data_IF_400345668377
#
_entry.id   IF_400345668377
#
_cell.length_a   1.000
_cell.length_b   1.000
_cell.length_c   1.000
_cell.angle_alpha   90.00
_cell.angle_beta   90.00
_cell.angle_gamma   90.00
#
_symmetry.space_group_name_H-M   'P 1'
#
loop_
_entity.id
_entity.type
_entity.pdbx_description
1 polymer ?
#
# COMPACT_ATOMS: atom_id res chain seq x y z
N UNK A 1 -4.04 11.04 -3.57
CA UNK A 1 -5.45 10.93 -3.31
C UNK A 1 -5.64 11.91 -4.16
N UNK A 2 -7.90 11.99 -4.17
CA UNK A 2 -7.89 13.33 -5.12
C UNK A 2 -8.67 14.17 -3.67
N UNK A 3 -8.27 15.11 -3.31
CA UNK A 3 -8.66 15.67 -1.88
C UNK A 3 -9.58 16.48 -1.78
N UNK A 4 -10.54 16.70 -0.97
CA UNK A 4 -11.23 17.34 -0.63
C UNK A 4 -12.68 16.56 -0.22
N UNK A 5 -14.14 17.18 -0.02
CA UNK A 5 -15.08 16.49 0.07
C UNK A 5 -16.11 16.48 -1.34
N UNK A 6 -15.64 16.09 -2.27
CA UNK A 6 -16.92 16.10 -3.55
C UNK A 6 -17.32 15.06 -3.47
N UNK A 7 -17.83 14.61 -4.68
CA UNK A 7 -18.54 13.28 -5.23
C UNK A 7 -16.88 12.71 -5.68
N UNK A 8 -16.59 12.94 -5.94
CA UNK A 8 -14.84 12.42 -6.47
C UNK A 8 -13.85 12.13 -5.70
N UNK A 9 -13.98 12.75 -4.48
CA UNK A 9 -12.44 12.86 -3.41
C UNK A 9 -12.46 11.63 -3.24
N UNK A 10 -11.65 11.28 -2.42
CA UNK A 10 -10.77 9.75 -1.36
C UNK A 10 -11.86 9.83 -0.16
N UNK A 11 -12.16 11.07 0.01
CA UNK A 11 -12.98 10.88 1.36
C UNK A 11 -14.29 10.23 1.35
N UNK A 12 -14.66 10.44 0.15
CA UNK A 12 -16.31 9.69 -0.01
C UNK A 12 -16.11 8.56 -0.61
N UNK A 13 -14.58 7.86 -1.27
CA UNK A 13 -14.99 7.07 -2.56
C UNK A 13 -13.35 6.18 -1.62
N UNK A 14 -13.23 5.96 -0.34
CA UNK A 14 -12.19 5.22 0.17
C UNK A 14 -12.34 3.93 1.21
N UNK A 15 -14.03 3.17 0.32
CA UNK A 15 -14.46 2.61 1.44
C UNK A 15 -13.38 0.93 1.48
N UNK A 16 -12.94 0.63 0.70
CA UNK A 16 -12.32 -0.60 0.86
C UNK A 16 -11.26 -0.32 1.76
N UNK A 17 -10.62 1.32 1.89
CA UNK A 17 -9.08 1.12 2.38
C UNK A 17 -10.22 0.98 4.06
N UNK A 18 -11.72 2.11 4.24
CA UNK A 18 -12.13 1.64 5.60
C UNK A 18 -12.29 0.61 5.81
N UNK A 19 -12.94 -0.51 5.44
CA UNK A 19 -13.19 -1.37 5.67
C UNK A 19 -12.17 -2.35 6.21
N UNK A 20 -10.76 -2.37 5.54
CA UNK A 20 -9.76 -2.64 5.94
C UNK A 20 -9.01 -2.14 7.19
N UNK A 21 -9.03 -0.96 7.26
CA UNK A 21 -8.81 -0.38 8.94
C UNK A 21 -9.87 -1.16 9.93
N UNK A 22 -11.35 -0.67 9.76
CA UNK A 22 -12.06 -1.72 10.82
C UNK A 22 -12.21 -2.97 11.21
N UNK A 23 -11.80 -3.65 10.13
CA UNK A 23 -11.21 -4.99 10.29
C UNK A 23 -10.15 -5.17 11.33
N UNK A 24 -9.13 -4.81 11.03
CA UNK A 24 -7.83 -4.30 11.31
C UNK A 24 -7.41 -3.67 13.02
N UNK A 25 -8.59 -3.11 13.51
CA UNK A 25 -8.55 -2.18 14.43
C UNK A 25 -8.31 -3.30 15.80
N UNK A 26 -9.73 -3.70 16.27
CA UNK A 26 -9.59 -5.07 17.38
C UNK A 26 -8.09 -5.10 17.09
N UNK A 27 -7.40 -6.13 16.06
CA UNK A 27 -6.15 -6.93 16.10
C UNK A 27 -5.25 -5.62 16.55
N UNK A 28 -5.37 -4.26 16.41
CA UNK A 28 -4.42 -3.81 16.28
C UNK A 28 -4.39 -2.89 18.01
N UNK A 29 -5.46 -3.01 18.41
CA UNK A 29 -5.55 -2.50 19.52
C UNK A 29 -4.91 -3.54 20.83
N UNK A 30 -5.67 -4.81 20.52
CA UNK A 30 -5.15 -6.08 20.91
C UNK A 30 -3.46 -6.09 21.01
N UNK A 31 -2.79 -6.06 20.32
CA UNK A 31 -1.69 -5.51 19.76
C UNK A 31 -0.69 -4.91 20.76
N UNK A 32 -1.11 -3.96 20.25
CA UNK A 32 -0.62 -2.71 21.56
C UNK A 32 -1.18 -3.13 23.35
N UNK A 33 -1.63 -3.52 23.60
CA UNK A 33 -2.10 -3.95 24.73
C UNK A 33 -1.20 -5.00 25.40
N UNK A 34 -0.94 -5.93 24.57
CA UNK A 34 -0.31 -7.14 24.80
C UNK A 34 1.75 -6.67 24.61
N UNK A 35 1.68 -5.85 23.77
CA UNK A 35 3.46 -5.23 23.56
C UNK A 35 3.88 -4.14 23.88
N UNK A 36 2.78 -3.10 24.42
CA UNK A 36 3.31 -1.71 24.75
C UNK A 36 4.48 -2.01 25.84
N UNK A 37 5.52 -1.71 26.20
CA UNK A 37 5.98 -2.05 27.87
C UNK A 37 6.41 -0.82 28.07
N UNK A 38 5.16 -0.26 28.80
CA UNK A 38 4.63 1.32 29.57
C UNK A 38 5.84 1.38 30.29
N UNK A 39 6.51 0.55 30.83
CA UNK A 39 7.14 0.13 31.94
C UNK A 39 8.75 0.51 31.91
N UNK A 40 8.62 0.43 30.30
CA UNK A 40 10.46 0.72 29.47
C UNK A 40 10.88 2.26 29.43
N UNK A 41 11.84 2.47 30.25
CA UNK A 41 12.49 3.79 30.40
C UNK A 41 12.82 4.94 30.05
N UNK A 42 12.40 4.48 27.78
CA UNK A 42 11.58 4.93 27.16
C UNK A 42 10.40 5.97 27.04
N UNK A 43 9.32 5.21 28.04
CA UNK A 43 7.68 5.57 28.15
C UNK A 43 7.63 6.45 29.43
N UNK A 44 9.12 7.13 30.22
CA UNK A 44 8.72 8.03 31.25
C UNK A 44 7.47 8.76 31.26
N UNK A 45 6.73 8.62 32.17
CA UNK A 45 5.32 9.12 32.13
C UNK A 45 5.52 10.73 32.28
N UNK A 46 6.64 11.13 32.64
CA UNK A 46 6.56 12.73 32.45
C UNK A 46 7.03 13.35 30.70
N UNK A 47 7.08 12.66 29.78
CA UNK A 47 7.10 12.59 28.42
C UNK A 47 6.17 12.67 27.80
N UNK A 48 5.79 12.93 26.61
CA UNK A 48 4.27 13.09 25.57
C UNK A 48 4.84 11.54 24.83
N UNK A 49 4.01 10.77 24.68
CA UNK A 49 3.61 9.75 23.59
C UNK A 49 3.46 9.89 22.45
N UNK A 50 4.35 9.77 21.29
CA UNK A 50 4.65 10.56 19.85
C UNK A 50 3.43 9.40 18.99
N UNK A 51 2.84 9.57 18.59
CA UNK A 51 1.86 8.86 17.30
C UNK A 51 2.46 9.31 16.00
N UNK A 52 2.66 8.74 15.43
CA UNK A 52 2.71 9.50 13.56
C UNK A 52 2.21 8.31 12.99
N UNK A 53 1.16 9.10 11.88
CA UNK A 53 0.49 7.77 10.91
C UNK A 53 0.75 8.46 9.45
N UNK A 54 1.58 7.45 8.91
CA UNK A 54 2.13 7.87 7.63
C UNK A 54 1.60 7.32 6.24
N UNK A 55 1.01 8.21 5.63
CA UNK A 55 0.27 7.77 4.32
C UNK A 55 -1.34 7.97 5.17
N UNK A 56 -1.65 9.09 5.50
CA UNK A 56 -2.66 10.06 6.13
C UNK A 56 -3.86 10.21 5.08
N UNK A 57 -3.64 9.92 3.82
CA UNK A 57 -4.36 10.42 2.76
C UNK A 57 -4.67 11.73 2.00
N UNK A 58 -4.63 12.83 2.85
CA UNK A 58 -4.86 13.88 2.27
C UNK A 58 -3.86 14.87 3.13
N UNK A 59 -2.59 14.48 2.17
CA UNK A 59 -1.82 15.99 2.38
C UNK A 59 -0.92 15.38 0.91
N UNK A 60 -0.10 16.03 0.37
CA UNK A 60 0.95 16.47 -0.93
C UNK A 60 1.75 15.07 -1.48
N UNK A 61 1.72 13.90 -0.75
CA UNK A 61 2.19 13.03 -1.19
C UNK A 61 1.60 11.55 -0.50
N UNK A 62 1.90 10.59 -2.18
CA UNK A 62 2.49 9.85 -2.30
C UNK A 62 1.68 8.76 -3.27
N UNK A 63 2.37 9.05 -4.81
CA UNK A 63 2.03 8.46 -5.80
C UNK A 63 4.11 8.20 -6.67
N UNK A 64 4.19 7.01 -6.83
CA UNK A 64 5.11 6.98 -7.31
C UNK A 64 4.83 6.77 -8.98
N UNK A 65 4.63 7.35 -9.94
CA UNK A 65 4.45 7.34 -11.12
C UNK A 65 5.75 6.53 -12.02
N UNK A 66 5.50 5.67 -12.60
CA UNK A 66 6.92 5.35 -13.37
C UNK A 66 6.83 4.70 -14.86
N UNK A 67 6.89 5.97 -15.20
CA UNK A 67 6.64 6.31 -17.00
C UNK A 67 7.71 5.17 -17.68
N UNK A 68 7.21 3.97 -18.11
CA UNK A 68 8.03 3.03 -18.56
C UNK A 68 7.08 2.40 -19.59
N UNK A 69 7.38 2.67 -21.37
CA UNK A 69 7.32 2.20 -21.99
C UNK A 69 7.35 0.59 -22.05
N UNK A 70 6.15 -0.17 -21.96
CA UNK A 70 6.50 -1.74 -21.48
C UNK A 70 5.89 -2.38 -22.84
N UNK A 71 6.61 -2.96 -23.87
CA UNK A 71 5.75 -3.61 -24.70
C UNK A 71 6.02 -4.79 -24.11
N UNK A 72 5.01 -5.91 -24.45
CA UNK A 72 5.19 -7.05 -24.18
C UNK A 72 6.38 -8.07 -23.80
N UNK A 73 7.49 -7.97 -24.51
CA UNK A 73 8.98 -8.22 -24.06
C UNK A 73 9.63 -7.20 -22.88
N UNK A 74 9.10 -6.31 -22.85
CA UNK A 74 9.85 -5.19 -21.59
C UNK A 74 8.88 -5.57 -20.04
N UNK A 75 7.86 -6.58 -19.98
CA UNK A 75 7.22 -6.83 -18.80
C UNK A 75 8.28 -7.39 -17.61
N UNK A 76 9.26 -8.62 -17.70
CA UNK A 76 10.08 -8.87 -17.06
C UNK A 76 11.12 -7.41 -16.49
N UNK A 77 11.48 -7.38 -17.45
CA UNK A 77 12.74 -5.37 -16.93
C UNK A 77 11.69 -4.74 -15.63
N UNK A 78 10.64 -4.54 -16.24
CA UNK A 78 9.41 -3.33 -15.66
C UNK A 78 9.78 -3.94 -14.57
N UNK A 79 9.11 -5.34 -14.14
CA UNK A 79 9.10 -6.32 -12.77
C UNK A 79 10.16 -6.60 -12.13
N UNK A 80 11.06 -6.53 -12.99
CA UNK A 80 13.00 -6.40 -11.97
C UNK A 80 13.04 -4.76 -11.50
N UNK A 81 13.30 -3.65 -12.87
CA UNK A 81 13.26 -2.35 -11.99
C UNK A 81 11.66 -1.65 -10.88
N UNK A 82 10.72 -2.47 -10.66
CA UNK A 82 9.91 -1.72 -9.58
C UNK A 82 9.73 -2.99 -8.14
N UNK A 83 10.20 -4.09 -8.35
CA UNK A 83 11.05 -4.69 -7.52
C UNK A 83 12.52 -4.26 -7.00
N UNK A 84 13.09 -3.61 -7.71
CA UNK A 84 14.46 -3.14 -7.60
C UNK A 84 14.45 -1.92 -6.75
N UNK A 85 12.73 -1.33 -7.11
CA UNK A 85 12.58 0.48 -6.42
C UNK A 85 11.94 0.27 -5.28
N UNK A 86 11.20 -0.81 -4.85
CA UNK A 86 10.43 -1.33 -4.16
C UNK A 86 11.51 -1.21 -2.57
N UNK A 87 12.40 -2.25 -2.83
CA UNK A 87 13.53 -2.98 -1.77
C UNK A 87 14.35 -1.62 -1.82
N UNK A 88 14.30 -0.41 -2.55
CA UNK A 88 15.58 0.56 -1.95
C UNK A 88 14.33 1.39 -1.12
N UNK A 89 13.56 1.65 -1.47
CA UNK A 89 12.40 2.63 -0.91
C UNK A 89 12.24 2.12 0.53
N UNK A 90 11.77 0.61 0.40
CA UNK A 90 11.88 0.56 1.81
C UNK A 90 12.49 0.05 2.70
N UNK A 91 13.71 -0.34 2.26
CA UNK A 91 15.26 -0.27 2.87
C UNK A 91 15.30 1.34 3.60
N UNK A 92 15.27 2.61 3.12
CA UNK A 92 15.27 3.54 3.25
C UNK A 92 13.81 4.04 4.45
N UNK A 93 13.08 3.70 4.09
CA UNK A 93 11.89 3.89 5.01
C UNK A 93 12.27 2.83 6.26
N UNK A 94 12.91 1.74 6.67
CA UNK A 94 13.16 1.26 8.04
C UNK A 94 14.30 1.40 8.43
N UNK A 95 15.22 2.01 8.19
CA UNK A 95 16.43 3.01 8.42
C UNK A 95 16.04 4.42 8.72
N UNK A 96 15.47 4.94 8.32
CA UNK A 96 14.82 6.43 8.79
C UNK A 96 13.92 6.09 10.11
N UNK A 97 12.77 5.13 9.87
CA UNK A 97 11.79 5.03 11.22
C UNK A 97 13.08 4.45 12.34
N UNK A 98 13.77 3.67 11.92
CA UNK A 98 14.68 3.23 13.15
C UNK A 98 15.82 4.36 13.90
N UNK A 99 15.53 5.52 13.27
CA UNK A 99 16.23 6.51 13.63
C UNK A 99 15.67 7.74 14.66
N UNK A 100 14.23 7.33 14.38
CA UNK A 100 12.96 8.34 14.61
C UNK A 100 12.20 7.62 15.47
N UNK A 101 12.31 6.14 15.64
CA UNK A 101 11.59 5.34 16.58
C UNK A 101 12.52 5.24 17.84
N UNK A 102 11.86 5.72 18.89
CA UNK A 102 12.50 5.16 20.34
C UNK A 102 12.48 3.45 20.24
N UNK A 103 14.14 2.75 21.54
CA UNK A 103 13.87 1.76 21.92
C UNK A 103 12.88 1.08 22.54
N UNK A 104 12.53 -0.31 21.99
CA UNK A 104 10.94 -0.41 22.22
C UNK A 104 9.87 -0.08 21.64
N UNK A 105 9.81 0.95 20.78
CA UNK A 105 9.26 1.50 19.74
C UNK A 105 8.26 1.01 18.99
N UNK A 106 7.26 0.86 18.51
CA UNK A 106 6.13 -0.19 18.14
C UNK A 106 6.07 0.76 16.78
N UNK A 107 5.91 -0.19 15.24
CA UNK A 107 5.48 0.23 14.20
C UNK A 107 4.83 -0.40 13.39
N UNK A 108 3.35 -0.42 12.72
CA UNK A 108 2.20 -1.04 12.54
C UNK A 108 2.11 -0.57 11.43
N UNK A 109 2.62 -2.17 10.13
CA UNK A 109 2.35 -1.51 8.60
C UNK A 109 1.09 -2.00 8.20
N UNK A 110 0.45 -1.56 7.64
CA UNK A 110 -1.14 -2.11 7.13
C UNK A 110 -0.73 -1.96 6.11
N UNK A 111 -0.26 -2.74 4.74
CA UNK A 111 -0.48 -2.74 3.38
C UNK A 111 -0.51 -4.23 2.71
N UNK A 112 -1.21 -3.32 1.50
CA UNK A 112 -1.65 -4.36 0.22
C UNK A 112 -0.49 -5.10 -0.22
N UNK A 113 -0.14 -6.50 -0.14
CA UNK A 113 0.66 -7.47 -0.92
C UNK A 113 0.40 -8.77 -1.94
N UNK A 114 0.73 -9.09 -2.70
CA UNK A 114 0.66 -10.14 -3.36
C UNK A 114 1.19 -11.88 -2.57
N UNK A 115 0.24 -12.45 -1.86
CA UNK A 115 1.14 -13.70 -1.47
C UNK A 115 1.63 -14.23 -2.25
N UNK A 116 2.96 -14.90 -1.85
CA UNK A 116 3.76 -15.69 -2.57
C UNK A 116 3.14 -17.17 -3.25
N UNK A 117 3.51 -17.16 -4.66
CA UNK A 117 2.81 -18.17 -6.07
C UNK A 117 1.85 -17.44 -6.81
N UNK A 118 1.66 -16.47 -6.11
CA UNK A 118 -0.16 -15.60 -6.96
C UNK A 118 0.86 -14.78 -8.01
N UNK A 119 0.20 -15.07 -9.53
CA UNK A 119 0.72 -14.05 -10.17
C UNK A 119 0.22 -12.88 -10.67
N UNK A 120 0.44 -11.92 -10.35
CA UNK A 120 0.35 -10.12 -10.33
C UNK A 120 -1.18 -10.16 -11.11
N UNK A 121 -0.76 -10.76 -12.64
CA UNK A 121 -1.63 -10.59 -13.65
C UNK A 121 -3.10 -11.26 -13.37
N UNK A 122 -3.03 -12.27 -12.37
CA UNK A 122 -4.42 -13.22 -12.34
C UNK A 122 -5.24 -12.64 -11.30
N UNK A 123 -4.86 -11.93 -10.42
CA UNK A 123 -5.76 -10.83 -9.53
C UNK A 123 -6.32 -10.08 -9.57
N UNK A 124 -7.45 -9.57 -9.35
CA UNK A 124 -8.28 -8.42 -9.64
C UNK A 124 -7.88 -6.90 -9.61
N UNK A 125 -6.72 -6.57 -9.10
CA UNK A 125 -5.91 -5.70 -9.54
C UNK A 125 -4.87 -5.35 -10.43
N UNK A 126 -4.43 -6.61 -10.90
CA UNK A 126 -4.02 -6.83 -12.22
C UNK A 126 -4.53 -6.93 -13.41
N UNK A 127 -5.89 -7.38 -13.28
CA UNK A 127 -6.49 -7.62 -14.19
C UNK A 127 -7.20 -6.05 -14.60
N UNK A 128 -7.81 -5.63 -13.59
CA UNK A 128 -8.31 -4.16 -13.65
C UNK A 128 -6.86 -3.27 -14.22
N UNK A 129 -5.93 -3.04 -14.06
CA UNK A 129 -4.82 -2.30 -14.42
C UNK A 129 -4.86 -2.71 -15.59
N UNK A 130 -4.81 -4.10 -16.48
CA UNK A 130 -5.04 -4.56 -17.48
C UNK A 130 -6.33 -3.96 -18.59
N UNK A 131 -7.33 -3.61 -17.88
CA UNK A 131 -7.96 -2.76 -18.43
C UNK A 131 -7.91 -1.53 -18.91
N UNK A 132 -7.27 -0.50 -17.95
CA UNK A 132 -6.94 0.39 -17.37
C UNK A 132 -5.54 0.90 -18.88
N UNK A 133 -4.75 -0.09 -18.87
CA UNK A 133 -3.49 -0.27 -19.96
C UNK A 133 -4.57 -0.42 -21.13
N UNK A 134 -5.05 -1.39 -21.44
CA UNK A 134 -6.22 -1.16 -22.87
C UNK A 134 -7.05 -0.23 -23.11
N UNK A 135 -7.28 1.05 -21.95
CA UNK A 135 -7.84 1.94 -22.63
C UNK A 135 -7.17 3.28 -22.89
N UNK A 136 -5.32 2.94 -22.35
CA UNK A 136 -4.90 3.85 -22.68
C UNK A 136 -3.44 3.39 -22.85
N UNK A 137 -2.81 2.93 -24.60
CA UNK A 137 -1.90 2.84 -25.23
C UNK A 137 -0.46 3.63 -24.67
N UNK A 138 -0.55 3.92 -23.73
CA UNK A 138 1.00 5.19 -22.48
C UNK A 138 0.35 4.51 -20.86
N UNK A 139 0.19 4.04 -20.26
CA UNK A 139 -0.67 3.62 -19.13
C UNK A 139 1.51 3.93 -18.49
N UNK A 140 1.00 4.48 -17.45
CA UNK A 140 1.92 4.27 -16.35
C UNK A 140 1.72 3.21 -16.00
N UNK A 141 2.24 2.13 -16.33
CA UNK A 141 2.20 0.76 -14.90
C UNK A 141 1.78 1.13 -13.55
N UNK A 142 0.84 1.32 -12.85
CA UNK A 142 0.40 1.41 -11.69
C UNK A 142 1.04 0.68 -10.54
N UNK A 143 1.40 0.85 -9.49
CA UNK A 143 2.37 -0.07 -8.60
C UNK A 143 2.41 -1.50 -8.69
N UNK A 144 3.42 -2.42 -9.17
CA UNK A 144 3.28 -3.42 -9.31
C UNK A 144 3.42 -3.95 -7.55
N UNK A 145 2.44 -4.78 -7.40
CA UNK A 145 2.52 -5.70 -5.42
C UNK A 145 3.43 -5.96 -5.31
N UNK A 146 4.19 -5.71 -4.35
CA UNK A 146 5.59 -6.48 -4.17
C UNK A 146 5.10 -7.74 -3.53
N UNK A 147 5.92 -8.56 -3.32
CA UNK A 147 5.40 -9.68 -2.36
C UNK A 147 5.77 -9.94 -1.08
N UNK A 148 5.23 -10.67 0.00
CA UNK A 148 5.12 -10.91 1.31
C UNK A 148 6.12 -11.36 1.24
N UNK A 149 6.83 -12.25 1.06
CA UNK A 149 8.56 -13.20 0.98
C UNK A 149 9.30 -11.94 1.17
N UNK A 150 9.38 -11.17 0.01
CA UNK A 150 10.36 -9.40 -0.35
C UNK A 150 10.26 -8.69 0.91
N UNK A 151 9.20 -8.27 1.39
CA UNK A 151 8.68 -7.20 2.05
C UNK A 151 9.40 -8.02 3.77
N UNK A 152 9.35 -9.49 3.94
CA UNK A 152 9.75 -10.33 5.54
C UNK A 152 11.49 -10.02 5.37
N UNK A 153 11.76 -10.37 3.93
CA UNK A 153 12.98 -10.41 3.88
C UNK A 153 13.61 -9.08 4.08
N UNK A 154 13.38 -8.14 3.58
CA UNK A 154 14.01 -6.79 3.79
C UNK A 154 13.47 -6.24 5.56
N UNK A 155 12.90 -6.65 6.26
CA UNK A 155 12.85 -6.63 7.55
C UNK A 155 13.78 -7.08 8.21
N UNK A 156 13.79 -8.52 7.54
CA UNK A 156 14.77 -9.06 8.48
C UNK A 156 16.04 -9.07 8.27
N UNK A 157 16.49 -8.64 7.02
CA UNK A 157 17.69 -8.22 6.58
C UNK A 157 18.23 -6.84 7.32
N UNK A 158 17.36 -5.66 7.33
CA UNK A 158 17.70 -4.54 8.23
C UNK A 158 17.84 -4.19 9.61
N UNK A 159 17.45 -5.60 10.22
CA UNK A 159 17.79 -6.15 11.66
C UNK A 159 17.67 -4.97 12.51
N UNK A 160 17.07 -4.14 12.63
CA UNK A 160 16.20 -2.38 13.43
C UNK A 160 15.08 -2.95 14.16
N UNK A 161 14.29 -3.89 13.15
CA UNK A 161 12.90 -4.26 13.92
C UNK A 161 12.88 -5.81 14.06
N UNK A 162 12.43 -5.95 15.26
CA UNK A 162 11.58 -7.47 15.95
C UNK A 162 10.53 -8.05 14.79
N UNK A 163 10.30 -8.25 14.21
CA UNK A 163 8.58 -8.74 13.56
C UNK A 163 8.18 -9.41 14.51
N UNK A 164 7.41 -8.71 15.52
CA UNK A 164 6.11 -8.92 16.80
C UNK A 164 5.20 -10.29 16.51
N UNK A 165 4.18 -9.46 15.66
CA UNK A 165 2.86 -10.49 14.83
C UNK A 165 2.55 -9.97 13.53
N UNK A 166 2.54 -11.26 12.34
CA UNK A 166 1.83 -10.72 11.20
C UNK A 166 0.44 -11.40 11.20
N UNK A 167 -0.31 -10.60 10.48
CA UNK A 167 -1.57 -11.34 10.25
C UNK A 167 -2.04 -11.07 9.08
N UNK A 168 -2.22 -11.76 7.76
CA UNK A 168 -3.20 -11.90 6.69
C UNK A 168 -4.60 -11.83 6.98
N UNK A 169 -5.20 -10.38 6.92
CA UNK A 169 -6.84 -10.17 6.66
C UNK A 169 -7.01 -10.50 5.27
N UNK A 170 -8.13 -10.41 4.83
CA UNK A 170 -8.89 -11.55 3.71
C UNK A 170 -9.22 -9.74 3.31
N UNK A 171 -8.87 -9.60 2.27
CA UNK A 171 -9.11 -8.62 1.27
C UNK A 171 -10.46 -8.22 0.70
N UNK A 172 -11.11 -6.96 0.84
CA UNK A 172 -12.81 -6.62 1.26
C UNK A 172 -13.05 -7.02 -0.44
N UNK A 173 -12.84 -6.83 -1.05
CA UNK A 173 -13.15 -7.10 -2.38
C UNK A 173 -13.47 -8.84 -2.67
N UNK A 174 -13.40 -9.73 -1.22
CA UNK A 174 -14.22 -10.89 -1.46
C UNK A 174 -15.57 -11.14 -0.87
N UNK A 175 -16.14 -9.86 -0.54
CA UNK A 175 -17.58 -9.78 0.03
C UNK A 175 -18.24 -9.68 -1.41
N UNK A 176 -19.49 -10.23 -1.76
CA UNK A 176 -20.30 -9.29 -2.88
C UNK A 176 -20.71 -8.01 -2.88
N UNK A 177 -20.69 -7.67 -1.86
CA UNK A 177 -21.08 -6.26 -1.62
C UNK A 177 -20.29 -5.01 -2.31
N UNK A 178 -18.78 -5.40 -2.79
CA UNK A 178 -17.82 -4.82 -2.92
C UNK A 178 -17.77 -5.31 -4.05
N UNK A 179 -17.93 -5.92 -5.05
CA UNK A 179 -17.91 -6.52 -6.43
C UNK A 179 -18.54 -5.67 -7.25
N UNK A 180 -19.16 -4.72 -6.91
CA UNK A 180 -19.66 -3.55 -7.79
C UNK A 180 -18.63 -2.45 -8.59
N UNK A 181 -18.31 -3.09 -9.98
CA UNK A 181 -17.61 -2.35 -11.20
C UNK A 181 -17.78 -0.33 -11.40
N UNK A 182 -18.69 -0.19 -11.10
CA UNK A 182 -19.00 1.33 -10.30
C UNK A 182 -18.53 1.79 -9.19
N UNK A 183 -18.31 0.92 -8.06
CA UNK A 183 -17.29 1.12 -6.76
C UNK A 183 -16.09 1.36 -6.96
N UNK A 184 -15.78 0.02 -7.93
CA UNK A 184 -14.63 -0.34 -8.06
C UNK A 184 -13.99 0.71 -9.14
N UNK A 185 -14.45 1.05 -10.31
CA UNK A 185 -14.33 2.59 -10.99
C UNK A 185 -14.12 3.72 -10.02
N UNK A 186 -15.14 4.24 -9.48
CA UNK A 186 -14.86 4.80 -8.10
C UNK A 186 -13.80 5.31 -7.52
N UNK A 187 -13.41 4.05 -6.97
CA UNK A 187 -12.47 3.94 -5.89
C UNK A 187 -11.18 3.99 -6.59
N UNK A 188 -11.05 3.78 -7.43
CA UNK A 188 -9.90 3.82 -8.50
C UNK A 188 -9.65 5.09 -8.95
N UNK A 189 -10.46 6.06 -9.56
CA UNK A 189 -10.33 7.11 -9.68
C UNK A 189 -9.88 8.15 -8.50
N UNK A 190 -10.70 8.24 -7.44
CA UNK A 190 -10.14 9.00 -6.41
C UNK A 190 -8.94 8.69 -5.50
N UNK A 191 -8.21 7.06 -6.21
CA UNK A 191 -6.78 7.01 -6.55
C UNK A 191 -6.09 8.01 -7.03
N UNK A 192 -6.41 7.60 -8.15
CA UNK A 192 -5.45 7.64 -9.23
C UNK A 192 -5.82 9.13 -10.07
N UNK A 193 -6.64 10.41 -9.81
CA UNK A 193 -6.91 11.18 -10.10
C UNK A 193 -5.94 12.31 -10.83
N UNK A 194 -5.47 12.28 -9.69
CA UNK A 194 -4.52 13.35 -9.89
C UNK A 194 -3.17 13.46 -10.42
N UNK A 195 -2.92 11.94 -10.38
CA UNK A 195 -1.76 11.58 -11.27
C UNK A 195 -2.27 11.81 -13.08
N UNK A 196 -3.36 11.09 -13.18
CA UNK A 196 -3.93 10.64 -14.72
C UNK A 196 -3.85 12.59 -14.39
N UNK A 197 -4.76 13.39 -14.14
CA UNK A 197 -4.67 14.31 -14.35
C UNK A 197 -3.31 15.43 -14.77
N UNK A 198 -2.04 15.15 -13.95
CA UNK A 198 -1.07 15.61 -14.06
C UNK A 198 -0.14 15.04 -15.32
N UNK A 199 -0.62 14.00 -15.72
CA UNK A 199 -0.14 13.56 -17.06
C UNK A 199 -0.83 13.24 -18.34
N UNK A 200 -2.18 13.59 -18.42
CA UNK A 200 -2.32 13.29 -19.73
C UNK A 200 -3.84 14.77 -19.82
N UNK A 201 -3.66 15.97 -18.51
CA UNK A 201 -4.93 16.53 -18.46
C UNK A 201 -6.21 16.49 -18.28
N UNK A 202 -7.25 17.89 -18.95
CA UNK A 202 -8.32 17.51 -18.70
C UNK A 202 -9.55 16.26 -19.43
N UNK A 203 -8.81 15.75 -20.51
CA UNK A 203 -9.15 14.78 -20.95
C UNK A 203 -10.13 13.50 -20.24
N UNK A 204 -9.43 13.91 -19.07
CA UNK A 204 -9.96 12.58 -17.82
C UNK A 204 -11.01 11.76 -17.32
N UNK A 205 -11.92 12.75 -17.79
CA UNK A 205 -13.51 12.60 -16.92
C UNK A 205 -14.07 11.20 -18.13
N UNK A 206 -13.73 11.62 -19.28
CA UNK A 206 -14.33 10.48 -20.51
C UNK A 206 -13.46 9.08 -20.42
N UNK A 207 -12.39 9.02 -19.84
CA UNK A 207 -11.68 7.84 -19.89
C UNK A 207 -12.25 7.05 -18.25
N UNK A 208 -12.49 7.72 -17.16
CA UNK A 208 -13.55 7.27 -15.82
C UNK A 208 -14.54 6.41 -16.59
N UNK A 209 -15.25 7.11 -17.07
CA UNK A 209 -16.69 6.99 -18.09
C UNK A 209 -16.38 5.25 -18.71
N UNK A 210 -15.75 5.15 -19.51
CA UNK A 210 -14.93 4.09 -20.41
C UNK A 210 -14.82 3.34 -19.60
N UNK A 211 -13.62 3.27 -18.58
CA UNK A 211 -13.48 2.60 -17.20
C UNK A 211 -14.29 1.91 -17.11
N UNK A 212 -15.41 2.63 -16.62
CA UNK A 212 -16.36 2.20 -15.99
C UNK A 212 -17.00 0.84 -16.41
N UNK A 213 -17.54 1.34 -18.22
CA UNK A 213 -18.38 0.67 -18.87
C UNK A 213 -17.21 -0.77 -19.38
N UNK A 214 -15.60 -0.61 -19.26
CA UNK A 214 -15.30 -1.54 -20.06
C UNK A 214 -15.34 -2.47 -18.38
N UNK A 215 -15.22 -2.50 -16.88
CA UNK A 215 -14.94 -2.83 -15.77
C UNK A 215 -16.64 -3.98 -15.41
N UNK A 216 -18.12 -2.99 -16.13
CA UNK A 216 -19.43 -3.65 -16.28
C UNK A 216 -18.96 -4.70 -17.36
N UNK A 217 -18.14 -4.81 -18.56
CA UNK A 217 -18.28 -5.43 -19.36
C UNK A 217 -17.24 -6.91 -18.85
N UNK A 218 -16.33 -6.88 -18.16
CA UNK A 218 -15.66 -8.07 -17.80
C UNK A 218 -16.06 -8.01 -16.23
N UNK A 219 -17.49 -8.10 -15.63
CA UNK A 219 -17.49 -8.65 -14.25
C UNK A 219 -16.74 -10.01 -13.97
N UNK A 220 -16.23 -10.92 -14.09
CA UNK A 220 -15.03 -12.21 -13.94
C UNK A 220 -14.26 -11.73 -13.33
N UNK A 221 -13.82 -10.44 -13.64
CA UNK A 221 -12.39 -9.76 -12.84
C UNK A 221 -12.49 -10.08 -11.49
N UNK A 222 -13.96 -9.78 -11.19
CA UNK A 222 -14.10 -9.72 -9.73
C UNK A 222 -14.63 -10.92 -8.72
N UNK A 223 -14.48 -12.08 -9.64
CA UNK A 223 -15.13 -13.96 -8.98
C UNK A 223 -14.01 -13.61 -8.13
N UNK A 224 -13.96 -14.51 -6.69
CA UNK A 224 -13.20 -14.89 -5.85
C UNK A 224 -12.41 -15.56 -6.34
N UNK A 225 -12.33 -16.23 -7.29
CA UNK A 225 -10.72 -16.81 -7.91
C UNK A 225 -9.55 -15.77 -7.81
N UNK A 226 -10.36 -15.01 -8.20
CA UNK A 226 -9.40 -13.30 -8.67
C UNK A 226 -9.01 -12.25 -7.31
N UNK A 227 -9.61 -12.81 -6.42
CA UNK A 227 -9.28 -11.71 -5.49
C UNK A 227 -8.62 -12.48 -4.17
N UNK A 228 -6.97 -12.39 -5.01
CA UNK A 228 -6.11 -13.22 -4.14
C UNK A 228 -5.45 -12.81 -3.60
N UNK A 229 -5.07 -11.23 -3.92
CA UNK A 229 -4.49 -10.14 -3.60
C UNK A 229 -4.94 -10.10 -1.51
N UNK A 230 -3.78 -9.59 -1.00
CA UNK A 230 -4.39 -10.27 0.76
C UNK A 230 -3.43 -8.75 1.44
N UNK A 231 -4.33 -8.31 2.26
CA UNK A 231 -3.99 -7.02 3.11
C UNK A 231 -3.25 -8.21 4.21
N UNK A 232 -1.73 -7.27 4.97
CA UNK A 232 -1.21 -7.33 6.00
C UNK A 232 -0.77 -6.29 6.82
N UNK A 233 -1.12 -6.86 8.19
CA UNK A 233 -0.87 -5.98 9.05
C UNK A 233 0.49 -6.97 9.77
N UNK A 234 1.39 -6.13 9.70
CA UNK A 234 2.74 -6.49 10.50
C UNK A 234 2.94 -5.84 11.30
N UNK A 235 3.34 -6.19 12.79
CA UNK A 235 3.59 -5.70 14.00
C UNK A 235 4.91 -5.36 14.03
N UNK A 236 5.62 -4.77 14.40
CA UNK A 236 7.42 -4.47 14.50
C UNK A 236 7.45 -3.02 15.53
N UNK A 237 8.67 -4.16 16.40
CA UNK A 237 9.36 -3.62 18.09
C UNK A 237 10.71 -3.32 16.95
N UNK A 238 11.19 -1.78 17.42
CA UNK A 238 12.39 -1.24 17.09
C UNK A 238 13.24 -2.13 18.49
N UNK A 239 14.33 -2.63 18.04
CA UNK A 239 15.32 -3.19 18.78
C UNK A 239 16.06 -2.02 19.64
N UNK A 240 16.30 -2.36 20.66
CA UNK A 240 17.44 -1.63 21.33
C UNK A 240 19.05 -2.04 21.19
N UNK A 241 20.13 -1.38 20.98
CA UNK A 241 21.31 -1.02 20.79
C UNK A 241 21.67 -1.92 19.74
N UNK A 242 21.58 -1.48 18.42
CA UNK A 242 22.63 -1.46 17.51
C UNK A 242 22.68 0.08 17.16
N UNK A 243 24.00 0.69 17.51
CA UNK A 243 24.75 2.01 17.31
C UNK A 243 24.53 1.84 15.72
N UNK A 244 23.72 3.10 15.05
CA UNK A 244 22.85 3.00 13.76
C UNK A 244 24.86 3.75 13.57
N UNK A 245 25.88 3.16 12.85
CA UNK A 245 27.03 3.56 13.20
C UNK A 245 27.49 4.16 11.45
N UNK A 246 26.17 4.54 10.61
CA UNK A 246 26.73 4.75 9.18
C UNK A 246 26.09 6.26 8.85
N UNK A 247 25.59 7.13 9.58
CA UNK A 247 24.82 8.00 9.61
C UNK A 247 25.66 9.76 10.19
N UNK A 248 27.28 9.13 10.28
CA UNK A 248 27.92 10.69 10.77
C UNK A 248 28.96 11.16 9.86
N UNK A 249 28.24 10.59 8.76
CA UNK A 249 29.42 11.94 7.54
C UNK A 249 27.93 12.28 6.63
N UNK A 250 26.93 12.62 6.81
CA UNK A 250 26.15 13.56 5.88
C UNK A 250 24.89 14.94 6.24
N UNK A 251 25.36 15.17 7.15
CA UNK A 251 25.54 16.64 7.64
C UNK A 251 26.16 17.51 7.66
#
# INVERSE_FOLDING_TARGET
MNGGNGPHSYTQNSTFQKNMVDVAKELIDELIDENLDIENPSFDCSNPVWIADLGCSVGPYTFFAVQGRISHTGMDKAIEAYSGQFRKDMENFLNTRALELVNGGMMIVLTLLLPNGVLYSETTLGMGEECVRRERTHSTCLSILCRWGELKELIVANGYFQIVRIEKLDYPMGDEKNRDPRLCARHFRAVIDGVVEDHFGKEIVEFFDRLTKKLEGNMFIFDEKHCQEAQYLVFLRRRGHRLILHLKFLL
#
